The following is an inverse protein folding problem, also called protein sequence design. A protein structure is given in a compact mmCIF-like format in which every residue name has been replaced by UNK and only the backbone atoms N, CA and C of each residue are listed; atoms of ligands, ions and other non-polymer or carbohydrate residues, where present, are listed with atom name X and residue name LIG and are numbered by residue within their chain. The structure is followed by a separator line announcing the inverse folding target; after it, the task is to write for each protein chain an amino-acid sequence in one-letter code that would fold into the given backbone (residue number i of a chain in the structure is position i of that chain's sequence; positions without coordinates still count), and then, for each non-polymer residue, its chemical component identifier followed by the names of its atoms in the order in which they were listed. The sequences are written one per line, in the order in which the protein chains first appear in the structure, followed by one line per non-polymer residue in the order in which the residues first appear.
data_IF_037823612787
#
_entry.id   IF_037823612787
#
_cell.length_a   1.000
_cell.length_b   1.000
_cell.length_c   1.000
_cell.angle_alpha   90.00
_cell.angle_beta   90.00
_cell.angle_gamma   90.00
#
_symmetry.space_group_name_H-M   'P 1'
#
loop_
_entity.id
_entity.type
_entity.pdbx_description
1 polymer ?
#
# COMPACT_ATOMS: atom_id res chain seq x y z
N UNK A 1 24.27 10.90 -3.02
CA UNK A 1 23.80 9.66 -2.47
C UNK A 1 24.00 8.78 -1.13
N UNK A 2 25.70 8.50 -1.07
CA UNK A 2 26.24 8.12 0.36
C UNK A 2 25.94 8.53 1.71
N UNK A 3 25.89 9.83 1.50
CA UNK A 3 25.55 10.32 2.65
C UNK A 3 23.91 10.25 3.15
N UNK A 4 23.25 9.86 2.48
CA UNK A 4 21.61 9.92 2.35
C UNK A 4 21.45 8.27 2.92
N UNK A 5 22.66 7.10 2.63
CA UNK A 5 22.46 5.79 3.05
C UNK A 5 23.14 5.46 4.07
N UNK A 6 24.19 6.45 4.89
CA UNK A 6 24.50 6.55 5.85
C UNK A 6 23.64 7.02 7.09
N UNK A 7 22.88 8.34 6.75
CA UNK A 7 21.61 8.42 7.78
C UNK A 7 20.44 7.32 7.67
N UNK A 8 20.33 6.64 6.69
CA UNK A 8 19.12 5.54 6.73
C UNK A 8 19.66 4.28 7.36
N UNK A 9 21.16 3.79 7.48
CA UNK A 9 21.68 2.91 7.88
C UNK A 9 21.82 3.50 9.49
N UNK A 10 21.79 4.59 9.86
CA UNK A 10 21.86 4.77 11.27
C UNK A 10 21.02 4.74 11.70
N UNK A 11 19.71 5.21 11.17
CA UNK A 11 17.95 5.22 11.59
C UNK A 11 17.51 3.84 11.71
N UNK A 12 18.08 2.54 10.95
CA UNK A 12 18.57 1.13 10.79
C UNK A 12 18.88 0.60 12.33
N UNK A 13 20.54 1.19 12.66
CA UNK A 13 20.60 0.19 13.78
C UNK A 13 20.40 1.30 14.94
N UNK A 14 19.54 2.79 15.61
CA UNK A 14 19.05 2.84 16.26
C UNK A 14 17.77 2.04 16.76
N UNK A 15 16.87 1.99 15.57
CA UNK A 15 15.36 1.46 15.56
C UNK A 15 15.43 -0.58 15.63
N UNK A 16 16.47 -0.81 15.15
CA UNK A 16 16.63 -2.09 14.24
C UNK A 16 15.26 -2.68 13.26
N UNK A 17 14.47 -1.63 13.17
CA UNK A 17 13.15 -2.08 12.38
C UNK A 17 12.22 -0.19 11.89
N UNK A 18 12.24 -0.22 10.84
CA UNK A 18 12.18 0.81 10.15
C UNK A 18 11.19 0.65 8.72
N UNK A 19 10.30 1.53 8.90
CA UNK A 19 9.54 1.58 7.74
C UNK A 19 10.01 2.51 6.85
N UNK A 20 10.54 2.83 5.90
CA UNK A 20 10.86 4.06 4.79
C UNK A 20 9.72 4.44 4.19
N UNK A 21 9.11 5.32 3.74
CA UNK A 21 8.18 6.20 2.71
C UNK A 21 9.30 6.70 2.03
N UNK A 22 9.28 6.46 0.55
CA UNK A 22 9.95 6.96 -0.65
C UNK A 22 8.99 8.27 -1.12
N UNK A 23 9.23 9.34 -1.37
CA UNK A 23 7.89 10.41 -1.49
C UNK A 23 8.85 10.83 -2.74
N UNK A 24 8.37 10.60 -3.94
CA UNK A 24 9.30 11.20 -5.51
C UNK A 24 8.05 11.74 -6.01
N UNK A 25 8.55 13.11 -7.01
CA UNK A 25 7.63 13.64 -7.72
C UNK A 25 7.18 12.67 -9.12
N UNK A 26 5.69 12.19 -9.18
CA UNK A 26 5.54 11.47 -10.48
C UNK A 26 5.63 11.59 -11.64
N UNK A 27 6.43 12.64 -11.81
CA UNK A 27 7.03 12.88 -13.61
C UNK A 27 8.21 12.29 -13.64
N UNK A 28 9.16 11.98 -12.42
CA UNK A 28 9.81 11.11 -12.42
C UNK A 28 9.89 9.59 -12.60
N UNK A 29 8.89 9.09 -12.74
CA UNK A 29 8.05 8.04 -13.32
C UNK A 29 7.85 7.99 -14.46
N UNK A 30 7.90 6.80 -14.97
CA UNK A 30 7.41 6.53 -16.45
C UNK A 30 6.40 6.52 -15.98
N UNK A 31 5.58 6.97 -17.15
CA UNK A 31 3.19 6.94 -17.08
C UNK A 31 2.89 5.33 -17.21
N UNK A 32 3.52 4.69 -18.40
CA UNK A 32 3.68 3.13 -18.60
C UNK A 32 3.60 2.20 -17.69
N UNK A 33 4.78 2.13 -16.97
CA UNK A 33 4.91 1.29 -16.20
C UNK A 33 5.78 1.92 -14.24
N UNK A 34 4.62 2.55 -13.85
CA UNK A 34 4.95 3.18 -12.50
C UNK A 34 5.36 1.98 -11.70
N UNK A 35 4.95 0.85 -11.71
CA UNK A 35 5.66 -0.41 -10.77
C UNK A 35 7.51 -0.32 -10.95
N UNK A 36 7.44 -0.44 -11.74
CA UNK A 36 9.03 -0.65 -12.67
C UNK A 36 9.72 0.46 -12.44
N UNK A 37 9.08 1.28 -12.47
CA UNK A 37 10.26 2.40 -12.67
C UNK A 37 10.06 3.27 -11.53
N UNK A 38 9.50 2.99 -10.60
CA UNK A 38 9.35 3.23 -9.08
C UNK A 38 10.44 2.17 -8.28
N UNK A 39 10.28 0.60 -8.45
CA UNK A 39 10.89 0.05 -7.95
C UNK A 39 12.86 0.26 -8.88
N UNK A 40 12.61 0.14 -9.85
CA UNK A 40 13.85 1.25 -10.36
C UNK A 40 14.74 2.10 -9.76
N UNK A 41 13.85 3.17 -9.62
CA UNK A 41 14.52 3.89 -8.68
C UNK A 41 14.78 4.27 -7.65
N UNK A 42 14.15 3.25 -6.83
CA UNK A 42 14.93 2.42 -5.00
C UNK A 42 15.85 1.77 -5.28
N UNK A 43 16.27 0.78 -6.09
CA UNK A 43 16.91 -0.53 -6.56
C UNK A 43 18.23 0.05 -5.53
N UNK A 44 19.32 1.38 -6.29
CA UNK A 44 20.25 1.45 -5.50
C UNK A 44 20.20 1.51 -3.82
N UNK A 45 19.32 2.05 -3.42
CA UNK A 45 18.82 2.52 -2.14
C UNK A 45 19.01 0.55 -1.47
N UNK A 46 18.15 -0.17 -1.74
CA UNK A 46 17.62 -1.50 -1.87
C UNK A 46 19.21 -1.85 -1.51
N UNK A 47 19.88 -2.07 -2.70
CA UNK A 47 21.17 -2.88 -3.02
C UNK A 47 22.02 -2.67 -1.97
N UNK A 48 22.39 -1.61 -1.48
CA UNK A 48 22.91 -0.62 -0.09
C UNK A 48 22.54 -1.34 0.84
N UNK A 49 21.36 -1.77 1.27
CA UNK A 49 21.26 -2.15 2.69
C UNK A 49 20.59 -3.42 2.85
N UNK A 50 20.78 -4.30 1.32
CA UNK A 50 20.81 -5.52 1.90
C UNK A 50 21.94 -6.28 2.27
N UNK A 51 23.06 -5.24 2.10
CA UNK A 51 24.52 -5.85 2.43
C UNK A 51 24.49 -6.72 4.01
N UNK A 52 23.72 -6.05 5.17
CA UNK A 52 23.43 -6.32 6.45
C UNK A 52 22.30 -6.68 7.01
N UNK A 53 21.18 -5.99 6.05
CA UNK A 53 19.45 -5.85 6.43
C UNK A 53 19.14 -6.50 5.45
N UNK A 54 17.46 -6.43 5.89
CA UNK A 54 16.34 -7.16 5.09
C UNK A 54 15.13 -6.22 4.19
N UNK A 55 15.76 -5.06 3.66
CA UNK A 55 14.47 -4.33 3.06
C UNK A 55 13.17 -5.07 1.88
N UNK A 56 12.23 -5.04 2.08
CA UNK A 56 10.87 -5.26 1.32
C UNK A 56 10.32 -4.15 1.20
N UNK A 57 10.10 -4.19 -0.25
CA UNK A 57 9.14 -3.59 -0.76
C UNK A 57 7.79 -3.77 -0.71
N UNK A 58 7.32 -3.13 -0.65
CA UNK A 58 5.55 -3.76 -0.09
C UNK A 58 4.73 -2.54 -1.25
N UNK A 59 4.81 -1.25 -1.48
CA UNK A 59 3.35 -0.71 -1.77
C UNK A 59 4.32 0.35 -2.85
N UNK A 60 3.78 0.29 -3.56
CA UNK A 60 3.60 1.49 -5.06
C UNK A 60 2.50 2.35 -5.22
N UNK A 61 2.23 3.63 -4.60
CA UNK A 61 0.70 4.26 -4.39
C UNK A 61 1.00 5.25 -5.33
N UNK A 62 0.10 5.36 -6.58
CA UNK A 62 1.00 6.44 -6.94
C UNK A 62 -0.31 7.61 -7.54
N UNK A 63 0.29 8.55 -7.09
CA UNK A 63 -1.10 10.06 -7.09
C UNK A 63 -0.43 11.12 -8.85
N UNK A 64 -1.43 12.10 -9.09
CA UNK A 64 -0.65 12.69 -9.78
C UNK A 64 0.06 14.00 -9.91
N UNK A 65 0.81 14.37 -8.64
CA UNK A 65 1.79 14.50 -8.49
C UNK A 65 2.90 14.06 -7.41
N UNK A 66 2.63 12.89 -6.96
CA UNK A 66 3.91 11.99 -5.85
C UNK A 66 3.49 10.63 -6.14
N UNK A 67 4.14 10.47 -5.89
CA UNK A 67 4.47 8.79 -5.88
C UNK A 67 4.75 8.03 -4.41
N UNK A 68 4.45 7.56 -3.75
CA UNK A 68 4.91 7.05 -2.62
C UNK A 68 5.46 4.96 -2.43
N UNK A 69 6.38 5.07 -2.33
CA UNK A 69 6.92 3.77 -2.79
C UNK A 69 7.36 3.71 -0.38
N UNK A 70 6.94 2.47 -0.34
CA UNK A 70 7.09 1.74 1.23
C UNK A 70 7.51 1.08 1.07
N UNK A 71 9.14 0.86 2.09
CA UNK A 71 9.81 -0.47 2.12
C UNK A 71 10.04 -0.44 3.54
N UNK A 72 9.95 -1.71 4.25
CA UNK A 72 9.92 -2.57 5.59
C UNK A 72 11.58 -2.88 5.57
N UNK A 73 12.04 -2.28 6.50
CA UNK A 73 13.42 -2.54 6.51
C UNK A 73 13.59 -3.73 7.82
N UNK A 74 13.79 -5.09 7.95
CA UNK A 74 13.92 -5.75 8.85
C UNK A 74 12.67 -6.11 10.13
N UNK A 75 11.71 -6.09 9.04
CA UNK A 75 10.32 -6.75 9.80
C UNK A 75 10.10 -8.17 9.33
N UNK A 76 10.48 -9.23 10.22
CA UNK A 76 10.61 -10.16 10.60
C UNK A 76 9.48 -10.69 11.06
N UNK A 77 8.09 -9.87 11.02
CA UNK A 77 6.98 -9.30 12.06
C UNK A 77 5.46 -9.72 11.05
N UNK A 78 6.54 -8.95 9.45
CA UNK A 78 5.59 -9.48 8.25
C UNK A 78 5.52 -10.52 8.05
N UNK A 79 4.49 -11.16 8.07
CA UNK A 79 3.81 -12.39 7.62
C UNK A 79 2.40 -12.15 6.64
N UNK A 80 2.85 -12.12 4.98
CA UNK A 80 1.67 -12.32 4.44
C UNK A 80 0.81 -12.43 4.13
N UNK A 81 0.06 -14.05 4.33
CA UNK A 81 -0.78 -14.66 4.86
C UNK A 81 -1.94 -14.00 5.91
N UNK A 82 -1.34 -12.99 6.59
CA UNK A 82 -2.23 -12.59 7.78
C UNK A 82 -1.64 -10.72 7.71
N UNK A 83 -1.11 -10.54 7.01
CA UNK A 83 -0.93 -8.86 7.09
C UNK A 83 -1.88 -8.33 7.23
N UNK A 84 -2.99 -8.25 6.36
CA UNK A 84 -4.30 -8.10 5.98
C UNK A 84 -4.91 -8.11 7.32
N UNK A 85 -4.70 -8.68 8.33
CA UNK A 85 -5.00 -8.81 9.77
C UNK A 85 -4.43 -8.32 10.74
N UNK A 86 -3.60 -7.69 10.73
CA UNK A 86 -2.53 -7.24 11.72
C UNK A 86 -1.71 -6.00 11.31
N UNK A 87 -1.91 -4.64 12.60
CA UNK A 87 -1.22 -3.69 12.24
C UNK A 87 -0.23 -3.13 12.63
N UNK A 88 0.87 -3.47 12.57
CA UNK A 88 2.28 -3.28 13.10
C UNK A 88 3.13 -2.10 12.93
N UNK A 89 2.60 -1.19 13.80
CA UNK A 89 3.15 -0.17 14.27
C UNK A 89 4.61 -0.05 14.33
N UNK A 90 5.20 0.56 13.51
CA UNK A 90 6.70 0.86 13.69
C UNK A 90 7.48 2.16 13.16
N UNK A 91 8.64 2.46 13.68
CA UNK A 91 9.26 3.83 13.32
C UNK A 91 8.86 3.85 11.89
N UNK A 92 8.69 5.89 11.47
CA UNK A 92 8.49 5.40 10.58
C UNK A 92 9.26 6.51 9.92
N UNK A 93 10.20 6.42 8.66
CA UNK A 93 11.14 7.60 8.25
C UNK A 93 10.68 7.88 7.03
N UNK A 94 10.63 9.07 6.42
CA UNK A 94 10.89 9.67 4.83
C UNK A 94 11.70 10.01 4.14
N UNK A 95 11.86 9.29 3.21
CA UNK A 95 12.64 9.56 2.22
C UNK A 95 12.14 10.74 1.31
N UNK A 96 12.47 11.65 0.73
CA UNK A 96 11.56 12.49 -0.14
C UNK A 96 12.90 12.84 -1.16
N UNK A 97 12.62 12.40 -2.58
CA UNK A 97 12.92 13.28 -3.78
C UNK A 97 12.58 14.78 -4.03
N UNK A 98 13.31 15.90 -3.82
CA UNK A 98 12.94 17.10 -3.67
C UNK A 98 12.72 17.58 -5.71
N UNK A 99 11.75 17.64 -6.01
CA UNK A 99 11.18 17.85 -7.84
C UNK A 99 12.40 19.31 -8.39
N UNK A 100 12.53 20.49 -7.41
CA UNK A 100 13.46 20.54 -7.78
C UNK A 100 14.80 21.12 -7.48
N UNK A 101 15.18 20.37 -6.84
CA UNK A 101 17.05 20.07 -6.74
C UNK A 101 17.23 18.52 -6.75
N UNK A 102 16.28 17.91 -7.63
CA UNK A 102 16.58 16.36 -7.52
C UNK A 102 17.48 15.83 -6.21
N UNK A 103 17.42 16.36 -5.32
CA UNK A 103 18.39 15.94 -3.95
C UNK A 103 17.74 15.53 -2.78
N UNK A 104 17.91 14.18 -2.13
CA UNK A 104 17.08 13.31 -1.37
C UNK A 104 17.42 13.82 -0.25
N UNK A 105 16.40 13.55 0.77
CA UNK A 105 16.01 14.51 2.07
C UNK A 105 15.79 13.06 2.68
N UNK A 106 16.43 12.87 4.08
CA UNK A 106 15.61 11.87 4.68
C UNK A 106 15.83 12.58 6.47
N UNK A 107 14.19 11.96 7.21
CA UNK A 107 14.01 12.64 8.29
C UNK A 107 12.93 11.40 8.87
N UNK A 108 13.15 10.98 10.47
CA UNK A 108 11.95 10.71 10.89
C UNK A 108 10.30 10.89 11.17
N UNK A 109 9.70 10.28 10.97
CA UNK A 109 8.22 10.34 11.33
C UNK A 109 8.00 10.14 12.85
N UNK A 110 7.23 10.32 13.36
CA UNK A 110 6.45 9.13 14.46
C UNK A 110 5.94 8.20 13.90
N UNK A 111 5.76 7.33 15.34
CA UNK A 111 5.00 5.75 14.72
C UNK A 111 4.01 5.82 14.27
N UNK A 112 3.52 5.17 12.82
CA UNK A 112 2.80 5.90 12.28
C UNK A 112 1.80 4.60 12.04
N UNK A 113 0.37 4.19 12.82
CA UNK A 113 -0.67 2.96 12.74
C UNK A 113 -1.39 3.26 11.38
N UNK A 114 -1.47 4.72 10.81
CA UNK A 114 -2.35 5.10 9.77
C UNK A 114 -1.33 4.36 8.52
N UNK A 115 -0.12 4.28 8.48
CA UNK A 115 0.95 3.80 6.85
C UNK A 115 0.19 2.48 6.97
N UNK A 116 0.56 1.59 8.20
CA UNK A 116 0.18 -0.05 8.97
C UNK A 116 -1.10 0.00 8.33
N UNK A 117 -2.29 0.51 8.97
CA UNK A 117 -4.04 0.04 8.02
C UNK A 117 -3.92 0.38 6.85
N UNK A 118 -3.23 1.21 6.29
CA UNK A 118 -3.57 1.24 4.74
C UNK A 118 -2.62 -0.13 4.09
N UNK A 119 -1.39 -0.12 4.49
CA UNK A 119 -0.71 -1.40 4.40
C UNK A 119 -1.87 -2.61 3.91
N UNK A 120 -2.56 -2.72 5.49
CA UNK A 120 -2.95 -3.67 5.45
C UNK A 120 -4.26 -4.09 4.71
N UNK A 121 -5.05 -2.55 4.44
CA UNK A 121 -6.02 -2.33 3.33
C UNK A 121 -6.24 -2.92 2.47
N UNK A 122 -4.56 -2.55 1.45
CA UNK A 122 -4.08 -2.57 0.48
C UNK A 122 -3.68 -3.71 -0.08
N UNK A 123 -3.20 -4.46 1.44
CA UNK A 123 -3.06 -6.28 0.74
C UNK A 123 -4.51 -7.05 1.45
N UNK A 124 -5.68 -6.84 2.21
CA UNK A 124 -7.03 -7.12 1.56
C UNK A 124 -7.73 -6.99 0.10
N UNK A 125 -7.67 -5.97 0.09
CA UNK A 125 -7.70 -5.59 -1.53
C UNK A 125 -7.42 -6.40 -2.48
N UNK A 126 -5.92 -6.35 -2.50
CA UNK A 126 -5.18 -7.12 -3.86
C UNK A 126 -5.39 -8.43 -3.55
N UNK A 127 -5.85 -9.04 -2.32
CA UNK A 127 -5.98 -10.41 -2.01
C UNK A 127 -4.87 -11.24 -1.99
N UNK A 128 -4.83 -12.00 -3.28
CA UNK A 128 -3.05 -13.56 -3.04
C UNK A 128 -1.66 -12.75 -4.01
N UNK A 129 -2.37 -11.41 -4.77
CA UNK A 129 -1.36 -10.64 -5.42
C UNK A 129 0.27 -10.67 -4.89
N UNK A 130 1.04 -10.96 -5.30
CA UNK A 130 2.63 -10.79 -4.33
C UNK A 130 2.54 -9.30 -4.16
N UNK A 131 3.60 -8.89 -3.58
CA UNK A 131 4.00 -8.12 -3.18
C UNK A 131 5.25 -7.52 -4.53
N UNK A 132 5.23 -5.94 -4.48
CA UNK A 132 4.45 -5.12 -3.91
C UNK A 132 3.34 -4.73 -4.46
N UNK A 133 2.71 -4.22 -3.60
CA UNK A 133 1.16 -3.67 -3.92
C UNK A 133 1.34 -2.74 -4.67
N UNK A 134 0.48 -2.42 -6.04
CA UNK A 134 0.56 -1.16 -6.66
C UNK A 134 -1.34 -0.97 -6.51
N UNK A 135 -1.06 0.29 -6.86
CA UNK A 135 -1.71 1.55 -6.45
C UNK A 135 -1.97 2.88 -7.59
N UNK A 136 -2.54 2.95 -8.33
CA UNK A 136 -3.03 4.04 -9.51
C UNK A 136 -3.85 4.45 -9.47
N UNK A 137 -3.56 6.39 -8.98
CA UNK A 137 -4.74 7.12 -8.31
C UNK A 137 -4.82 8.34 -10.13
N UNK A 138 -4.74 7.82 -10.80
CA UNK A 138 -4.24 8.56 -12.38
C UNK A 138 -4.87 8.39 -13.43
N UNK A 139 -4.91 6.96 -13.17
CA UNK A 139 -6.09 6.39 -14.90
C UNK A 139 -7.19 5.63 -13.99
N UNK A 140 -7.36 5.59 -12.66
CA UNK A 140 -8.16 4.81 -11.47
C UNK A 140 -7.87 3.82 -11.44
N UNK A 141 -8.51 3.02 -10.77
CA UNK A 141 -8.39 1.56 -10.48
C UNK A 141 -8.68 0.54 -11.93
N UNK A 142 -7.37 0.32 -12.19
CA UNK A 142 -7.74 -1.11 -13.54
C UNK A 142 -7.90 -2.11 -12.78
N UNK A 143 -9.26 -2.43 -12.32
CA UNK A 143 -10.09 -3.81 -11.75
C UNK A 143 -9.99 -3.98 -10.49
N UNK A 144 -9.96 -2.79 -10.03
CA UNK A 144 -10.30 -3.27 -8.01
C UNK A 144 -11.36 -2.44 -7.62
N UNK A 145 -12.07 -2.59 -6.48
CA UNK A 145 -13.13 -1.27 -6.73
C UNK A 145 -12.47 -1.13 -5.17
N UNK A 146 -11.92 -0.39 -4.95
CA UNK A 146 -11.46 0.03 -3.71
C UNK A 146 -12.08 1.11 -3.94
N UNK A 147 -12.66 1.78 -2.43
CA UNK A 147 -13.44 3.06 -2.52
C UNK A 147 -12.35 4.40 -2.10
N UNK A 148 -12.73 5.27 -2.87
CA UNK A 148 -11.84 6.89 -2.89
C UNK A 148 -11.35 7.39 -1.47
N UNK A 149 -11.87 6.61 -0.31
CA UNK A 149 -11.69 7.17 0.97
C UNK A 149 -10.31 6.69 1.49
N UNK A 150 -10.10 5.15 1.40
CA UNK A 150 -8.52 4.68 1.49
C UNK A 150 -7.72 4.82 1.20
N UNK A 151 -7.77 5.85 -0.22
CA UNK A 151 -6.92 5.63 -1.49
C UNK A 151 -6.52 7.52 -0.56
N UNK A 152 -7.45 8.06 -0.02
CA UNK A 152 -7.11 9.87 0.18
C UNK A 152 -5.82 9.76 1.45
N UNK A 153 -6.18 8.66 2.15
CA UNK A 153 -5.14 8.90 3.25
C UNK A 153 -3.73 8.28 3.52
N UNK A 154 -2.98 7.78 2.47
CA UNK A 154 -1.63 8.07 2.44
C UNK A 154 -1.61 9.13 1.87
N UNK A 155 -1.83 9.71 0.73
CA UNK A 155 -1.29 11.28 0.61
C UNK A 155 -1.29 12.24 1.26
N UNK A 156 -2.62 12.26 2.30
CA UNK A 156 -2.65 12.98 3.26
C UNK A 156 -2.07 13.01 4.38
N UNK A 157 -1.45 11.81 4.79
CA UNK A 157 -0.49 10.66 5.74
C UNK A 157 0.91 12.15 5.93
N UNK A 158 1.12 11.76 4.21
CA UNK A 158 2.58 12.48 3.76
C UNK A 158 2.48 14.08 3.71
N UNK A 159 1.30 14.47 3.21
CA UNK A 159 1.29 15.90 2.63
C UNK A 159 1.06 16.97 3.82
N UNK A 160 -0.05 16.23 4.86
CA UNK A 160 0.25 16.65 6.25
C UNK A 160 1.56 17.07 6.88
N UNK A 161 2.38 15.89 6.40
CA UNK A 161 3.56 15.94 7.59
C UNK A 161 4.72 16.98 6.35
N UNK A 162 4.80 16.98 5.06
CA UNK A 162 5.62 18.44 4.35
C UNK A 162 5.39 19.50 4.53
N UNK A 163 4.22 19.71 5.65
CA UNK A 163 3.55 21.23 5.96
C UNK A 163 4.60 21.60 7.15
N UNK A 164 4.26 20.84 7.96
CA UNK A 164 4.81 20.80 9.28
C UNK A 164 6.03 21.03 9.43
N UNK A 165 7.27 20.61 8.24
CA UNK A 165 8.57 20.73 8.42
C UNK A 165 9.17 21.84 7.35
N UNK A 166 8.33 22.38 6.44
CA UNK A 166 8.56 23.52 5.80
C UNK A 166 8.65 24.74 7.02
N UNK A 167 8.26 24.66 8.66
CA UNK A 167 7.67 25.91 9.02
C UNK A 167 8.85 26.76 10.04
N UNK A 168 9.63 27.22 9.23
CA UNK A 168 10.63 28.46 10.34
C UNK A 168 10.65 29.74 9.37
N UNK A 169 9.52 29.93 8.59
CA UNK A 169 9.71 31.18 7.48
C UNK A 169 8.47 31.30 6.87
N UNK A 170 7.43 30.95 7.28
CA UNK A 170 6.23 30.75 6.25
C UNK A 170 5.34 31.74 6.83
N UNK A 171 5.04 33.03 5.99
CA UNK A 171 4.45 33.84 6.24
C UNK A 171 2.99 33.68 6.70
N UNK A 172 2.17 34.73 7.39
CA UNK A 172 1.15 34.04 8.44
C UNK A 172 0.14 33.85 7.27
N UNK A 173 -0.26 34.31 6.24
CA UNK A 173 -1.11 34.03 5.12
C UNK A 173 -1.27 32.44 4.87
N UNK A 174 -0.38 31.38 4.78
CA UNK A 174 -0.19 30.08 4.59
C UNK A 174 -1.01 29.20 5.20
N UNK A 175 -0.98 29.67 6.74
CA UNK A 175 -1.47 28.91 7.37
C UNK A 175 -3.33 28.72 7.23
N UNK A 176 -3.92 29.95 7.35
CA UNK A 176 -5.09 29.75 6.50
C UNK A 176 -5.52 29.06 5.71
N UNK A 177 -4.40 28.92 4.28
CA UNK A 177 -5.15 27.90 3.31
C UNK A 177 -4.98 26.08 3.94
N UNK A 178 -3.81 26.12 4.86
CA UNK A 178 -4.02 24.68 5.68
C UNK A 178 -5.42 24.45 6.42
N UNK A 179 -5.33 25.00 6.92
CA UNK A 179 -7.06 25.43 7.81
C UNK A 179 -7.93 25.24 7.05
N UNK A 180 -7.75 25.95 5.70
CA UNK A 180 -9.60 25.60 4.74
C UNK A 180 -9.57 24.17 3.92
N UNK A 181 -8.20 23.91 3.43
CA UNK A 181 -7.79 22.36 3.31
C UNK A 181 -8.50 21.31 4.06
N UNK A 182 -7.92 21.42 5.52
CA UNK A 182 -8.99 20.68 6.30
C UNK A 182 -9.84 20.75 6.80
N UNK A 183 -10.86 21.90 6.67
CA UNK A 183 -12.15 22.38 6.98
C UNK A 183 -13.16 21.74 5.91
N UNK A 184 -12.55 21.93 4.49
CA UNK A 184 -13.16 21.46 3.17
C UNK A 184 -13.16 19.87 3.19
N UNK A 185 -11.75 19.27 3.87
CA UNK A 185 -12.21 17.68 4.15
C UNK A 185 -13.05 17.11 4.70
N UNK A 186 -13.02 18.03 5.93
CA UNK A 186 -14.64 17.63 6.83
C UNK A 186 -15.69 18.20 6.58
N UNK A 187 -15.62 18.92 5.60
CA UNK A 187 -17.13 19.14 4.88
C UNK A 187 -17.71 18.04 3.85
N UNK A 188 -16.21 17.54 2.74
CA UNK A 188 -16.56 16.82 1.58
C UNK A 188 -16.78 15.48 2.86
N UNK A 189 -16.30 14.82 3.87
CA UNK A 189 -16.61 13.81 4.11
C UNK A 189 -18.06 13.85 4.94
N UNK A 190 -18.99 14.81 5.46
CA UNK A 190 -19.67 15.03 5.90
C UNK A 190 -20.88 14.53 5.02
N UNK A 191 -20.42 15.20 3.60
CA UNK A 191 -21.57 15.38 2.37
C UNK A 191 -21.54 14.06 1.42
N UNK A 192 -20.55 13.35 1.79
CA UNK A 192 -20.69 12.18 1.15
C UNK A 192 -22.10 11.23 1.39
N UNK A 193 -23.19 11.11 0.45
CA UNK A 193 -24.53 10.09 0.83
C UNK A 193 -23.92 8.98 1.34
N UNK A 194 -24.11 8.67 2.86
CA UNK A 194 -24.59 7.23 3.43
C UNK A 194 -25.28 6.45 2.44
N UNK A 195 -24.28 5.84 1.98
CA UNK A 195 -25.34 4.57 0.91
C UNK A 195 -25.83 3.63 1.71
N UNK A 196 -27.01 4.07 2.48
CA UNK A 196 -28.30 2.70 2.55
C UNK A 196 -28.40 2.43 1.80
N UNK A 197 -27.86 0.61 1.85
CA UNK A 197 -28.78 -0.51 1.33
C UNK A 197 -28.81 -1.64 1.79
N UNK A 198 -29.77 -1.64 2.82
CA UNK A 198 -30.12 -2.37 3.46
C UNK A 198 -30.44 -3.76 2.29
N UNK A 199 -30.59 -4.86 3.31
CA UNK A 199 -30.54 -6.11 2.41
C UNK A 199 -31.84 -6.49 2.04
N UNK A 200 -32.39 -6.62 1.02
CA UNK A 200 -33.82 -7.44 0.80
C UNK A 200 -32.79 -9.07 -0.39
N UNK A 201 -32.82 -9.89 0.92
CA UNK A 201 -32.48 -11.42 0.16
C UNK A 201 -34.03 -12.20 0.68
N UNK A 202 -35.22 -11.85 -0.49
CA UNK A 202 -36.18 -13.13 -0.63
C UNK A 202 -36.27 -13.95 -1.75
N UNK A 203 -35.91 -15.08 -1.54
CA UNK A 203 -36.81 -16.25 -1.92
C UNK A 203 -37.02 -16.73 -3.12
N UNK A 204 -36.63 -17.13 -3.90
CA UNK A 204 -37.57 -18.48 -4.99
C UNK A 204 -36.91 -18.76 -6.23
N UNK A 205 -36.58 -20.54 -6.11
CA UNK A 205 -36.90 -20.86 -7.06
C UNK A 205 -36.37 -22.69 -6.80
N UNK A 206 -37.52 -22.97 -6.93
CA UNK A 206 -36.65 -24.93 -6.91
C UNK A 206 -37.08 -25.26 -8.58
N UNK A 207 -36.54 -26.16 -8.68
CA UNK A 207 -36.80 -27.00 -9.94
C UNK A 207 -36.88 -28.37 -9.33
N UNK A 208 -38.06 -28.60 -10.27
CA UNK A 208 -38.39 -30.32 -10.25
C UNK A 208 -38.44 -31.06 -10.26
N UNK A 209 -38.38 -32.24 -9.55
CA UNK A 209 -38.68 -34.03 -9.96
C UNK A 209 -38.68 -34.36 -11.59
N UNK A 210 -37.98 -34.73 -12.13
CA UNK A 210 -38.51 -35.72 -13.03
C UNK A 210 -38.05 -37.21 -12.64
N UNK A 211 -38.54 -38.22 -12.59
CA UNK A 211 -38.06 -39.65 -12.61
C UNK A 211 -38.46 -40.61 -13.42
N UNK A 212 -37.51 -40.93 -14.10
CA UNK A 212 -37.76 -42.77 -15.05
C UNK A 212 -36.10 -43.35 -15.38
N UNK A 213 -35.80 -44.28 -14.95
CA UNK A 213 -34.91 -45.15 -14.86
C UNK A 213 -35.22 -45.79 -16.23
N UNK A 214 -34.60 -46.88 -17.00
CA UNK A 214 -33.91 -48.22 -15.63
C UNK A 214 -32.45 -48.53 -16.00
N UNK A 215 -31.70 -49.67 -15.17
CA UNK A 215 -30.63 -50.97 -15.26
C UNK A 215 -29.82 -51.05 -16.45
N UNK A 216 -28.48 -51.30 -15.57
CA UNK A 216 -27.00 -51.68 -16.37
C UNK A 216 -26.40 -52.37 -15.55
N UNK A 217 -26.81 -53.18 -14.75
CA UNK A 217 -25.78 -54.68 -14.69
C UNK A 217 -24.36 -54.65 -15.48
N UNK A 218 -23.74 -55.14 -15.23
CA UNK A 218 -22.73 -56.44 -14.74
C UNK A 218 -21.82 -55.57 -14.94
N UNK A 219 -20.13 -56.25 -14.10
CA UNK A 219 -19.06 -57.37 -14.58
C UNK A 219 -17.99 -56.52 -13.77
N UNK A 220 -17.51 -57.80 -12.97
CA UNK A 220 -15.91 -57.88 -11.85
C UNK A 220 -14.63 -57.35 -12.70
N UNK A 221 -14.07 -56.71 -12.14
CA UNK A 221 -12.55 -56.67 -12.59
C UNK A 221 -11.73 -56.89 -11.47
N UNK A 222 -11.47 -57.43 -10.49
CA UNK A 222 -10.29 -57.76 -9.57
C UNK A 222 -8.94 -58.08 -10.53
N UNK A 223 -7.73 -57.40 -10.04
CA UNK A 223 -6.45 -57.84 -10.18
C UNK A 223 -5.53 -57.46 -9.49
N UNK A 224 -4.60 -58.19 -8.72
CA UNK A 224 -3.36 -58.40 -8.25
C UNK A 224 -2.54 -58.57 -9.04
N UNK A 225 -1.72 -57.58 -9.00
CA UNK A 225 -0.07 -57.76 -9.16
C UNK A 225 1.23 -57.38 -8.42
N UNK A 226 1.90 -57.95 -7.86
CA UNK A 226 3.21 -58.06 -7.13
C UNK A 226 3.89 -58.05 -8.11
N UNK A 227 5.19 -57.75 -7.30
CA UNK A 227 6.08 -58.24 -8.01
C UNK A 227 7.38 -56.87 -8.42
N UNK A 228 8.41 -56.73 -7.66
CA UNK A 228 9.94 -57.22 -7.08
C UNK A 228 10.60 -56.55 -8.39
#
# INVERSE_FOLDING_TARGET
MDDINEEVLKAIAEQHMVRIVVDVPTNLLRPDEYLASASELVSPFMAHWETVNTPRLLVVDVYPKHAYIVIDINNRRYNYDTAHQQIYAIPVYILQLSKKTLEWRFFRRAVDELIARTIAELHRLNGQNPIPFFADHINGPQGSPCTPEAYHLMALTVITCAEHLLGDGVAPGMQTVSLILRAMFIVKLRLSPRSTRAASWQAGHQPSLDKNAPHGEIMHGQADARAA
#
